data_IF_559757222870
#
_entry.id   IF_559757222870
#
_cell.length_a   1.000
_cell.length_b   1.000
_cell.length_c   1.000
_cell.angle_alpha   90.00
_cell.angle_beta   90.00
_cell.angle_gamma   90.00
#
_symmetry.space_group_name_H-M   'P 1'
#
loop_
_entity.id
_entity.type
_entity.pdbx_description
1 polymer ?
#
# COMPACT_ATOMS: atom_id res chain seq x y z
N UNK A 1 6.36 -4.67 -31.84
CA UNK A 1 6.19 -5.52 -30.95
C UNK A 1 5.53 -6.74 -31.25
N UNK A 2 6.15 -8.10 -30.63
CA UNK A 2 5.80 -9.06 -31.05
C UNK A 2 4.50 -9.37 -30.83
N UNK A 3 3.57 -9.78 -31.41
CA UNK A 3 2.51 -9.95 -31.12
C UNK A 3 1.76 -11.46 -30.14
N UNK A 4 3.01 -11.90 -29.76
CA UNK A 4 2.92 -13.30 -29.23
C UNK A 4 3.14 -12.67 -27.40
N UNK A 5 3.85 -11.21 -27.19
CA UNK A 5 4.47 -11.33 -26.00
C UNK A 5 2.05 -10.36 -25.05
N UNK A 6 1.67 -10.02 -26.27
CA UNK A 6 0.68 -9.38 -25.88
C UNK A 6 -0.81 -10.78 -24.94
N UNK A 7 -0.39 -11.71 -25.19
CA UNK A 7 -1.08 -13.01 -24.92
C UNK A 7 -1.11 -13.16 -23.72
N UNK A 8 -2.47 -13.21 -22.75
CA UNK A 8 -2.43 -13.56 -21.53
C UNK A 8 -2.02 -14.98 -21.01
N UNK A 9 -1.52 -14.85 -20.23
CA UNK A 9 -1.12 -16.03 -18.84
C UNK A 9 -2.29 -17.29 -19.74
N UNK A 10 -2.62 -18.40 -19.20
CA UNK A 10 -3.31 -19.35 -18.95
C UNK A 10 -4.09 -19.49 -18.11
N UNK A 11 -5.36 -19.69 -18.00
CA UNK A 11 -6.36 -19.43 -16.82
C UNK A 11 -6.38 -21.18 -16.16
N UNK A 12 -6.42 -20.60 -14.92
CA UNK A 12 -6.27 -21.72 -14.10
C UNK A 12 -8.23 -22.12 -13.90
N UNK A 13 -8.07 -23.64 -14.38
CA UNK A 13 -9.88 -24.28 -14.24
C UNK A 13 -10.48 -23.54 -13.67
N UNK A 14 -10.16 -23.80 -12.15
CA UNK A 14 -10.63 -22.91 -10.63
C UNK A 14 -11.63 -21.56 -11.02
N UNK A 15 -10.74 -21.06 -11.53
CA UNK A 15 -11.10 -19.70 -11.69
C UNK A 15 -12.55 -18.93 -12.36
N UNK A 16 -13.46 -18.56 -11.41
CA UNK A 16 -14.27 -17.90 -11.37
C UNK A 16 -14.90 -17.15 -13.74
N UNK A 17 -15.59 -17.60 -13.83
CA UNK A 17 -15.82 -17.05 -15.39
C UNK A 17 -16.57 -15.91 -15.61
N UNK A 18 -15.93 -14.64 -15.42
CA UNK A 18 -16.73 -13.27 -15.53
C UNK A 18 -16.25 -11.95 -15.84
N UNK A 19 -17.40 -11.13 -14.81
CA UNK A 19 -16.67 -9.94 -14.72
C UNK A 19 -16.47 -10.03 -13.20
N UNK A 20 -15.79 -8.79 -12.63
CA UNK A 20 -15.59 -8.66 -11.14
C UNK A 20 -16.62 -9.12 -10.32
N UNK A 21 -18.10 -9.00 -10.29
CA UNK A 21 -19.47 -8.86 -9.70
C UNK A 21 -19.20 -10.94 -9.88
N UNK A 22 -18.56 -11.78 -10.53
CA UNK A 22 -18.82 -13.25 -10.46
C UNK A 22 -17.37 -13.83 -9.36
N UNK A 23 -16.74 -12.96 -8.53
CA UNK A 23 -15.68 -13.28 -7.82
C UNK A 23 -16.29 -14.23 -6.80
N UNK A 24 -15.28 -15.73 -6.52
CA UNK A 24 -16.26 -16.09 -5.41
C UNK A 24 -15.09 -15.89 -3.99
N UNK A 25 -16.01 -15.63 -3.39
CA UNK A 25 -16.10 -15.37 -1.88
C UNK A 25 -15.88 -16.92 -1.13
N UNK A 26 -14.01 -17.13 -0.88
CA UNK A 26 -13.99 -18.54 -0.35
C UNK A 26 -13.70 -18.16 0.99
N UNK A 27 -13.36 -17.16 2.14
CA UNK A 27 -13.10 -17.70 3.12
C UNK A 27 -13.60 -16.26 4.00
N UNK A 28 -14.41 -15.85 4.94
CA UNK A 28 -14.73 -14.46 5.99
C UNK A 28 -13.45 -14.75 7.73
N UNK A 29 -12.77 -13.91 7.50
CA UNK A 29 -12.69 -13.98 9.41
C UNK A 29 -12.78 -12.48 10.11
N UNK A 30 -13.32 -13.12 11.05
CA UNK A 30 -14.17 -12.38 12.16
C UNK A 30 -15.37 -11.94 12.03
N UNK A 31 -15.83 -10.82 12.45
CA UNK A 31 -16.95 -10.52 12.24
C UNK A 31 -16.98 -8.85 12.38
N UNK A 32 -17.90 -8.15 11.22
CA UNK A 32 -17.93 -6.85 11.08
C UNK A 32 -18.04 -6.24 12.59
N UNK A 33 -17.05 -4.96 12.96
CA UNK A 33 -17.18 -4.56 14.20
C UNK A 33 -18.98 -3.50 14.06
N UNK A 34 -19.53 -3.88 15.59
CA UNK A 34 -21.28 -3.23 15.42
C UNK A 34 -20.64 -2.17 16.59
N UNK A 35 -21.11 -1.06 15.80
CA UNK A 35 -21.03 0.32 17.29
C UNK A 35 -22.18 1.16 17.32
N UNK A 36 -22.71 1.79 18.59
CA UNK A 36 -23.95 2.86 19.24
C UNK A 36 -23.42 3.86 18.28
N UNK A 37 -22.27 4.32 17.80
CA UNK A 37 -22.52 6.11 17.08
C UNK A 37 -21.87 5.62 15.64
N UNK A 38 -21.45 6.50 15.23
CA UNK A 38 -21.16 6.81 13.61
C UNK A 38 -19.92 6.50 13.93
N UNK A 39 -19.05 5.63 13.01
CA UNK A 39 -18.00 5.82 12.87
C UNK A 39 -17.01 6.81 12.08
N UNK A 40 -16.15 7.39 12.24
CA UNK A 40 -15.45 8.70 11.39
C UNK A 40 -14.51 7.60 10.39
N UNK A 41 -14.22 8.75 9.56
CA UNK A 41 -13.44 7.87 8.75
C UNK A 41 -11.84 8.25 8.96
N UNK A 42 -11.02 7.84 7.94
CA UNK A 42 -9.80 7.90 8.71
C UNK A 42 -8.98 9.74 8.68
N UNK A 43 -9.62 10.45 8.02
CA UNK A 43 -9.20 11.82 7.80
C UNK A 43 -9.82 12.62 9.22
N UNK A 44 -10.94 12.56 9.38
CA UNK A 44 -12.22 12.92 10.84
C UNK A 44 -11.20 12.57 11.87
N UNK A 45 -10.61 11.28 12.04
CA UNK A 45 -9.89 10.78 12.80
C UNK A 45 -8.74 11.11 12.98
N UNK A 46 -7.94 11.45 11.95
CA UNK A 46 -6.67 11.79 12.44
C UNK A 46 -6.10 13.79 12.20
N UNK A 47 -7.25 14.15 11.36
CA UNK A 47 -7.40 15.89 11.18
C UNK A 47 -7.96 16.84 12.45
N UNK A 48 -7.96 15.86 13.62
CA UNK A 48 -8.83 16.20 14.94
C UNK A 48 -7.69 17.30 15.56
N UNK A 49 -8.28 18.07 15.51
CA UNK A 49 -8.23 19.47 16.59
C UNK A 49 -8.72 19.03 17.84
N UNK A 50 -8.74 17.73 18.64
CA UNK A 50 -9.23 17.59 19.94
C UNK A 50 -9.51 18.24 20.79
N UNK A 51 -10.25 19.24 20.81
CA UNK A 51 -10.66 20.20 21.72
C UNK A 51 -10.60 19.23 23.02
N UNK A 52 -9.48 19.87 23.82
CA UNK A 52 -9.66 19.15 25.18
C UNK A 52 -10.78 19.01 25.47
N UNK A 53 -11.71 18.03 25.78
CA UNK A 53 -12.84 17.65 26.80
C UNK A 53 -12.20 17.91 28.16
N UNK A 54 -12.25 18.88 28.63
CA UNK A 54 -11.66 19.33 30.01
C UNK A 54 -12.93 19.07 30.52
N UNK A 55 -12.73 17.58 30.95
CA UNK A 55 -13.58 16.79 32.24
C UNK A 55 -12.72 17.63 33.70
N UNK A 56 -13.66 18.20 33.86
CA UNK A 56 -13.12 19.21 35.36
C UNK A 56 -12.52 18.34 36.91
N UNK A 57 -12.26 16.86 36.49
CA UNK A 57 -11.05 16.25 37.43
C UNK A 57 -10.74 15.32 37.25
N UNK A 58 -9.03 15.79 36.95
CA UNK A 58 -8.13 15.08 37.59
C UNK A 58 -6.53 15.92 37.00
N UNK A 59 -6.45 17.14 37.98
CA UNK A 59 -4.94 17.29 37.75
C UNK A 59 -3.55 16.32 38.08
N UNK A 60 -2.89 15.87 37.28
CA UNK A 60 -1.97 15.46 37.69
C UNK A 60 -1.57 14.43 36.46
N UNK A 61 -1.90 14.51 35.43
CA UNK A 61 -0.88 13.49 33.89
C UNK A 61 -0.88 14.99 32.85
N UNK A 62 0.32 15.50 32.98
CA UNK A 62 0.67 15.84 31.85
C UNK A 62 0.69 15.06 30.48
N UNK A 63 -0.28 14.86 30.10
CA UNK A 63 0.33 13.94 28.51
C UNK A 63 -0.14 15.48 27.78
N UNK A 64 1.05 15.81 27.07
CA UNK A 64 1.23 16.52 26.17
C UNK A 64 0.78 16.00 25.49
N UNK A 65 -0.66 16.16 24.88
CA UNK A 65 -1.35 15.66 23.65
C UNK A 65 -0.61 16.76 22.44
N UNK A 66 0.16 16.47 22.04
CA UNK A 66 0.31 17.37 20.72
C UNK A 66 -0.75 17.82 20.01
N UNK A 67 -1.54 18.65 19.73
CA UNK A 67 -2.79 18.60 18.95
C UNK A 67 -2.00 18.91 17.65
N UNK A 68 -0.95 18.21 17.16
CA UNK A 68 -0.62 18.07 15.57
C UNK A 68 -1.61 16.76 14.53
N UNK A 69 -1.97 17.52 13.27
CA UNK A 69 -2.78 16.60 12.46
C UNK A 69 -1.70 15.47 12.20
N UNK A 70 -2.23 13.88 12.30
CA UNK A 70 -0.84 13.05 12.17
C UNK A 70 -1.42 12.62 10.48
N UNK A 71 -2.48 13.38 9.82
CA UNK A 71 -2.55 12.74 8.33
C UNK A 71 -2.39 14.39 7.93
N UNK A 72 -1.56 14.82 7.04
CA UNK A 72 -1.80 15.99 6.11
C UNK A 72 -2.22 15.30 4.60
N UNK A 73 -3.68 16.23 4.04
CA UNK A 73 -4.23 15.79 3.04
C UNK A 73 -4.02 17.00 2.19
N UNK A 74 -4.54 17.63 2.75
CA UNK A 74 -4.90 19.00 2.31
C UNK A 74 -3.58 19.50 1.93
N UNK A 75 -3.56 20.70 1.04
CA UNK A 75 -2.54 21.53 0.34
C UNK A 75 -1.08 21.09 0.47
N UNK A 76 -1.05 19.44 -0.29
CA UNK A 76 0.18 18.53 -0.40
C UNK A 76 0.08 19.24 -2.09
N UNK A 77 -0.69 19.92 -2.93
CA UNK A 77 -0.83 19.68 -4.46
C UNK A 77 0.14 21.19 -4.76
N UNK A 78 1.12 21.59 -3.76
CA UNK A 78 2.21 22.67 -4.34
C UNK A 78 3.52 21.83 -4.55
N UNK A 79 3.63 20.85 -3.10
CA UNK A 79 4.72 20.43 -3.61
C UNK A 79 5.10 18.94 -4.04
N UNK A 80 3.77 17.96 -4.10
CA UNK A 80 3.90 16.54 -4.61
C UNK A 80 2.39 16.54 -5.56
N UNK A 81 2.25 17.01 -5.98
CA UNK A 81 0.71 17.08 -6.87
C UNK A 81 -0.96 16.11 -5.94
N UNK A 82 -1.37 16.36 -6.74
CA UNK A 82 -2.47 15.55 -6.01
C UNK A 82 -2.44 14.17 -5.99
N UNK A 83 -3.32 13.90 -4.90
CA UNK A 83 -3.41 12.81 -4.02
C UNK A 83 -2.29 12.05 -3.70
N UNK A 84 -1.48 13.23 -2.78
CA UNK A 84 -0.46 13.22 -1.83
C UNK A 84 -0.72 13.68 -0.72
N UNK A 85 -0.22 13.10 0.38
CA UNK A 85 -0.35 12.88 1.80
C UNK A 85 0.98 12.75 2.69
N UNK A 86 0.61 12.97 4.00
CA UNK A 86 2.28 13.24 4.65
C UNK A 86 1.56 12.71 6.09
N UNK A 87 2.20 11.45 6.36
CA UNK A 87 2.01 11.10 8.04
C UNK A 87 3.39 11.69 8.89
N UNK A 88 2.74 11.68 9.64
CA UNK A 88 3.66 12.89 11.14
C UNK A 88 3.29 12.26 12.78
N UNK A 89 4.12 11.89 12.94
CA UNK A 89 4.30 12.09 14.74
C UNK A 89 3.61 10.45 14.80
N UNK A 90 2.82 9.46 15.48
CA UNK A 90 2.26 8.85 15.83
C UNK A 90 1.95 7.76 14.44
N UNK A 91 1.21 8.33 13.64
CA UNK A 91 0.91 7.83 12.31
C UNK A 91 2.36 7.55 11.63
N UNK A 92 2.86 8.02 11.52
CA UNK A 92 4.27 7.75 11.03
C UNK A 92 5.43 6.64 11.54
N UNK A 93 4.84 6.95 13.32
CA UNK A 93 5.34 5.31 13.85
C UNK A 93 4.64 4.25 13.35
N UNK A 94 3.50 4.74 13.62
CA UNK A 94 2.69 3.34 13.24
C UNK A 94 2.72 2.63 11.68
N UNK A 95 2.99 3.29 10.82
CA UNK A 95 3.33 2.91 9.70
C UNK A 95 4.95 2.13 9.30
N UNK A 96 6.28 2.61 10.08
CA UNK A 96 7.07 1.75 10.03
C UNK A 96 6.65 0.59 11.04
N UNK A 97 5.70 0.85 12.50
CA UNK A 97 6.01 -0.84 12.90
C UNK A 97 5.07 -1.47 11.94
N UNK A 98 4.39 -1.05 11.57
CA UNK A 98 3.28 -2.03 10.32
C UNK A 98 4.37 -2.78 9.06
N UNK A 99 5.08 -2.20 8.51
CA UNK A 99 6.63 -2.45 8.28
C UNK A 99 7.34 -3.79 8.64
N UNK A 100 7.75 -3.10 9.71
CA UNK A 100 8.64 -4.02 10.97
C UNK A 100 8.02 -4.82 11.01
N UNK A 101 7.02 -5.63 11.48
CA UNK A 101 6.29 -6.15 11.78
C UNK A 101 6.07 -7.62 10.64
N UNK A 102 5.67 -7.05 9.71
CA UNK A 102 4.95 -7.90 8.58
C UNK A 102 6.42 -8.54 7.79
N UNK A 103 7.45 -7.74 7.98
CA UNK A 103 9.10 -8.02 7.55
C UNK A 103 9.57 -9.01 8.51
N UNK A 104 9.08 -8.55 9.88
CA UNK A 104 9.71 -9.92 10.75
C UNK A 104 9.09 -11.29 10.60
N UNK A 105 7.76 -11.08 10.83
CA UNK A 105 6.67 -11.93 10.80
C UNK A 105 6.80 -13.08 9.42
N UNK A 106 7.88 -12.40 8.51
CA UNK A 106 7.69 -13.42 7.30
C UNK A 106 9.17 -13.58 7.60
N UNK A 107 10.10 -13.24 7.87
CA UNK A 107 11.72 -13.65 8.10
C UNK A 107 11.43 -14.68 9.11
N UNK A 108 10.67 -14.72 9.58
CA UNK A 108 10.33 -16.18 11.28
C UNK A 108 9.50 -17.37 10.11
N UNK A 109 8.72 -17.04 9.28
CA UNK A 109 8.33 -18.26 8.53
C UNK A 109 9.32 -18.15 7.31
N UNK A 110 10.55 -18.09 7.40
CA UNK A 110 12.14 -18.78 6.29
C UNK A 110 11.58 -18.03 4.85
N UNK A 111 11.18 -16.67 4.89
CA UNK A 111 10.93 -15.98 3.75
C UNK A 111 12.71 -15.08 3.73
N UNK A 112 13.25 -14.67 2.99
CA UNK A 112 14.63 -14.45 2.38
C UNK A 112 14.25 -12.93 2.44
N UNK A 113 15.10 -11.38 3.11
CA UNK A 113 14.69 -10.18 2.99
C UNK A 113 15.62 -10.18 1.96
N UNK A 114 15.03 -9.27 0.87
CA UNK A 114 15.44 -8.50 -0.84
C UNK A 114 15.24 -7.24 -0.58
N UNK A 115 16.18 -6.24 -0.50
CA UNK A 115 15.78 -4.96 -1.32
C UNK A 115 15.92 -4.98 -2.55
N UNK A 116 15.28 -4.46 -3.34
CA UNK A 116 15.16 -3.80 -4.57
C UNK A 116 15.44 -2.61 -5.41
N UNK A 117 15.75 -2.14 -6.25
CA UNK A 117 16.17 -1.03 -6.97
C UNK A 117 14.34 -0.56 -7.31
N UNK A 118 14.05 0.75 -6.74
CA UNK A 118 12.88 1.29 -7.57
C UNK A 118 12.59 2.45 -8.65
N UNK A 119 13.87 2.11 -9.46
CA UNK A 119 14.23 2.48 -10.93
C UNK A 119 14.08 1.19 -11.89
N UNK A 120 13.66 0.90 -12.47
CA UNK A 120 13.98 -0.68 -13.37
C UNK A 120 14.12 -0.35 -14.68
N UNK A 121 14.71 -0.63 -15.53
CA UNK A 121 14.44 -0.61 -16.91
C UNK A 121 13.20 -0.98 -17.86
N UNK A 122 13.29 -0.72 -18.89
CA UNK A 122 11.96 -0.75 -19.40
C UNK A 122 11.07 -2.14 -19.68
N UNK A 123 12.38 -2.89 -19.83
CA UNK A 123 11.94 -4.30 -20.53
C UNK A 123 11.52 -5.23 -19.45
N UNK A 124 12.17 -5.10 -18.08
CA UNK A 124 11.85 -5.43 -16.88
C UNK A 124 10.56 -5.44 -16.43
N UNK A 125 9.77 -4.53 -16.82
CA UNK A 125 8.63 -3.88 -16.13
C UNK A 125 7.88 -4.53 -17.34
N UNK A 126 8.25 -4.79 -18.63
CA UNK A 126 6.86 -4.65 -18.96
C UNK A 126 6.99 -6.87 -19.46
N UNK A 127 8.22 -7.04 -19.14
CA UNK A 127 8.30 -8.79 -18.83
C UNK A 127 7.19 -8.83 -17.71
N UNK A 128 6.70 -8.31 -16.87
CA UNK A 128 6.11 -8.79 -15.47
C UNK A 128 4.76 -8.59 -16.35
N UNK A 129 4.19 -8.05 -17.61
CA UNK A 129 3.02 -7.57 -18.11
C UNK A 129 2.23 -6.53 -17.58
N UNK A 130 3.17 -5.70 -17.18
CA UNK A 130 3.00 -3.96 -17.77
C UNK A 130 3.01 -3.34 -18.47
N UNK A 131 2.19 -2.46 -18.75
CA UNK A 131 1.96 -1.64 -19.93
C UNK A 131 2.96 -0.24 -19.64
N UNK A 132 4.42 -0.42 -20.16
CA UNK A 132 4.80 0.90 -20.23
C UNK A 132 4.48 2.08 -20.93
N UNK A 133 3.97 1.52 -22.02
CA UNK A 133 3.49 2.79 -23.24
C UNK A 133 2.38 2.78 -23.54
N UNK A 134 1.69 4.15 -23.39
CA UNK A 134 0.35 4.25 -23.86
C UNK A 134 -0.24 5.24 -23.27
N UNK A 135 -1.22 5.75 -23.78
CA UNK A 135 -1.97 7.01 -23.32
C UNK A 135 -1.93 7.71 -21.91
N UNK A 136 -2.50 6.17 -21.37
CA UNK A 136 -2.73 6.04 -19.76
C UNK A 136 -1.87 4.95 -19.15
N UNK A 137 -0.32 5.43 -18.92
CA UNK A 137 0.25 4.63 -18.06
C UNK A 137 0.51 4.71 -16.18
N UNK A 138 -0.30 3.07 -16.10
CA UNK A 138 0.18 3.31 -14.30
C UNK A 138 1.43 3.41 -14.15
N UNK A 139 2.91 3.66 -15.18
CA UNK A 139 3.98 3.86 -14.57
C UNK A 139 4.41 4.52 -15.10
N UNK A 140 5.33 5.63 -14.28
CA UNK A 140 6.17 6.96 -14.33
C UNK A 140 7.26 6.64 -15.13
N UNK A 141 7.47 7.14 -15.92
CA UNK A 141 8.82 7.42 -16.72
C UNK A 141 9.48 8.92 -16.37
N UNK A 142 10.81 8.65 -16.21
CA UNK A 142 11.88 9.57 -16.56
C UNK A 142 12.23 10.20 -17.66
N UNK A 143 12.33 11.53 -18.22
CA UNK A 143 12.67 12.31 -19.62
C UNK A 143 14.33 11.66 -20.01
N UNK A 144 14.66 10.72 -20.98
CA UNK A 144 15.81 10.59 -21.38
C UNK A 144 16.78 9.62 -20.98
N UNK A 145 16.11 8.46 -20.24
CA UNK A 145 16.61 7.58 -20.63
C UNK A 145 15.25 6.24 -20.02
N UNK A 146 15.56 5.22 -20.36
CA UNK A 146 14.91 3.86 -20.27
C UNK A 146 14.42 3.30 -18.74
N UNK A 147 14.23 4.36 -18.00
CA UNK A 147 13.99 4.16 -16.71
C UNK A 147 13.31 4.15 -16.11
N UNK A 148 12.36 3.84 -15.28
CA UNK A 148 10.59 3.65 -15.13
C UNK A 148 10.63 3.18 -13.72
N UNK A 149 9.77 3.59 -13.07
CA UNK A 149 9.65 4.29 -11.44
C UNK A 149 8.47 2.71 -11.45
N UNK A 150 8.91 2.08 -10.61
CA UNK A 150 7.94 0.64 -9.67
C UNK A 150 7.49 1.16 -8.73
N UNK A 151 6.33 2.14 -8.77
CA UNK A 151 5.99 2.93 -7.22
C UNK A 151 5.35 1.63 -6.35
N UNK A 152 5.93 0.48 -5.68
CA UNK A 152 4.71 -0.39 -4.86
C UNK A 152 5.75 0.14 -3.48
N UNK A 153 5.20 1.09 -2.80
CA UNK A 153 5.50 0.98 -1.64
C UNK A 153 4.87 0.15 -0.36
N UNK A 154 6.38 -0.75 -0.18
CA UNK A 154 6.60 -1.80 1.09
C UNK A 154 5.52 -3.23 0.27
N UNK A 155 4.26 -3.27 -0.01
CA UNK A 155 3.19 -4.74 -0.43
C UNK A 155 4.12 -5.37 -1.49
N UNK A 156 5.00 -5.05 -2.91
CA UNK A 156 5.23 -5.58 -3.98
C UNK A 156 6.53 -5.62 -3.66
N UNK A 157 7.60 -5.43 -2.54
CA UNK A 157 9.03 -5.61 -2.44
C UNK A 157 9.62 -6.61 -2.03
N UNK A 158 8.17 -7.79 -0.87
CA UNK A 158 8.60 -9.06 -0.92
C UNK A 158 8.57 -10.55 -1.55
N UNK A 159 7.43 -9.98 -2.67
CA UNK A 159 6.69 -11.19 -3.58
C UNK A 159 7.62 -11.75 -4.47
N UNK A 160 8.40 -10.98 -4.88
CA UNK A 160 9.05 -11.75 -6.21
C UNK A 160 10.19 -12.60 -5.82
N UNK A 161 10.06 -13.12 -4.22
CA UNK A 161 10.28 -14.78 -3.83
C UNK A 161 9.84 -16.08 -4.07
N UNK A 162 8.05 -15.35 -4.03
CA UNK A 162 6.91 -16.39 -4.20
C UNK A 162 7.37 -17.42 -5.22
N UNK A 163 8.12 -16.98 -6.88
CA UNK A 163 7.87 -17.68 -7.89
C UNK A 163 8.89 -19.03 -8.31
N UNK A 164 10.12 -18.41 -7.72
CA UNK A 164 11.33 -18.93 -7.59
C UNK A 164 11.34 -20.57 -6.14
N UNK A 165 10.65 -20.03 -5.12
CA UNK A 165 10.51 -21.12 -4.33
C UNK A 165 9.08 -22.39 -4.38
N UNK A 166 8.50 -22.25 -5.75
CA UNK A 166 7.03 -23.07 -5.62
C UNK A 166 7.82 -23.86 -6.82
N UNK A 167 8.86 -24.23 -7.70
CA UNK A 167 9.57 -24.97 -8.70
C UNK A 167 10.60 -25.72 -7.82
N UNK A 168 10.72 -25.55 -6.87
CA UNK A 168 11.63 -26.90 -6.09
C UNK A 168 10.90 -27.44 -5.03
N UNK A 169 9.93 -28.37 -5.48
CA UNK A 169 9.65 -29.25 -4.21
C UNK A 169 8.54 -30.27 -5.34
#
# INVERSE_FOLDING_TARGET
MSLVCELPNFTHPLTPIGDSFKARHIYIHGSKREERWKLLDVINITSGTHQPVINHHNINSSITINPEDHLRVKDTTIGAGHKTYYFTGPLAQLESALVAYTVDRLKATGFEFVSVPDILPEPVIRACGFQTQGIRSQVKQFLHYFLVFCCYKYVLKCLLVLLTSLKLK
#
